data_IF_239311113798
#
_entry.id   IF_239311113798
#
_cell.length_a   1.000
_cell.length_b   1.000
_cell.length_c   1.000
_cell.angle_alpha   90.00
_cell.angle_beta   90.00
_cell.angle_gamma   90.00
#
_symmetry.space_group_name_H-M   'P 1'
#
loop_
_entity.id
_entity.type
_entity.pdbx_description
1 polymer ?
#
# COMPACT_ATOMS: atom_id res chain seq x y z
N UNK A 1 -3.18 -8.12 -10.79
CA UNK A 1 -4.02 -7.09 -10.49
C UNK A 1 -5.02 -7.51 -9.97
N UNK A 2 -5.60 -6.44 -8.28
CA UNK A 2 -7.08 -6.65 -8.42
C UNK A 2 -7.94 -5.35 -8.45
N UNK A 3 -8.61 -5.98 -8.89
CA UNK A 3 -9.66 -4.55 -9.79
C UNK A 3 -11.17 -4.77 -8.81
N UNK A 4 -12.18 -3.98 -9.11
CA UNK A 4 -13.38 -3.90 -8.30
C UNK A 4 -14.40 -2.68 -8.87
N UNK A 5 -15.22 -3.02 -8.68
CA UNK A 5 -16.49 -1.76 -9.63
C UNK A 5 -16.76 -0.33 -8.36
N UNK A 6 -16.02 -0.33 -7.22
CA UNK A 6 -15.82 0.89 -6.51
C UNK A 6 -14.68 1.07 -5.59
N UNK A 7 -14.78 1.96 -4.60
CA UNK A 7 -14.02 1.57 -2.98
C UNK A 7 -14.42 1.55 -2.30
N UNK A 8 -13.93 0.62 -1.40
CA UNK A 8 -14.03 -0.09 -0.26
C UNK A 8 -14.43 -1.53 -0.24
N UNK A 9 -14.78 -2.09 -1.47
CA UNK A 9 -15.09 -3.15 -2.30
C UNK A 9 -14.02 -4.51 -1.22
N UNK A 10 -13.71 -4.25 -0.93
CA UNK A 10 -12.38 -5.29 -0.31
C UNK A 10 -11.19 -5.63 -0.99
N UNK A 11 -11.16 -5.33 -2.03
CA UNK A 11 -9.87 -5.23 -2.67
C UNK A 11 -8.91 -5.48 -2.00
N UNK A 12 -8.27 -4.21 -1.46
CA UNK A 12 -6.71 -4.74 -0.62
C UNK A 12 -7.08 -5.53 0.36
N UNK A 13 -7.61 -6.37 0.71
CA UNK A 13 -8.10 -7.27 1.97
C UNK A 13 -7.69 -8.45 1.63
N UNK A 14 -8.59 -8.95 -0.29
CA UNK A 14 -8.52 -9.76 -0.86
C UNK A 14 -6.94 -9.36 -1.56
N UNK A 15 -6.61 -8.87 -1.79
CA UNK A 15 -4.83 -8.44 -2.01
C UNK A 15 -4.18 -9.11 -1.17
N UNK A 16 -3.87 -8.82 0.18
CA UNK A 16 -3.36 -9.17 1.34
C UNK A 16 -3.52 -10.76 1.41
N UNK A 17 -4.70 -11.53 1.55
CA UNK A 17 -4.91 -12.98 1.47
C UNK A 17 -4.19 -13.51 0.16
N UNK A 18 -3.71 -13.41 -0.84
CA UNK A 18 -3.49 -13.80 -2.07
C UNK A 18 -1.48 -13.37 -1.73
N UNK A 19 -1.42 -12.24 -1.15
CA UNK A 19 0.27 -12.50 -0.45
C UNK A 19 0.60 -13.10 0.44
N UNK A 20 -0.32 -14.07 1.43
CA UNK A 20 -0.36 -14.41 2.52
C UNK A 20 -0.36 -15.78 1.32
N UNK A 21 -1.06 -16.41 0.75
CA UNK A 21 -1.46 -17.72 -0.03
C UNK A 21 0.32 -17.82 -0.59
N UNK A 22 0.27 -17.29 -1.54
CA UNK A 22 1.44 -17.09 -2.13
C UNK A 22 3.06 -17.23 -1.74
N UNK A 23 2.98 -16.68 -0.70
CA UNK A 23 4.08 -16.92 0.13
C UNK A 23 4.19 -18.06 0.90
N UNK A 24 2.87 -18.38 1.40
CA UNK A 24 2.88 -19.87 1.51
C UNK A 24 3.17 -20.98 0.86
N UNK A 25 3.00 -20.75 -0.39
CA UNK A 25 3.25 -21.82 -1.47
C UNK A 25 4.46 -21.38 -1.74
N UNK A 26 5.34 -21.02 -1.14
CA UNK A 26 7.19 -20.65 -1.88
C UNK A 26 7.10 -19.88 -2.63
N UNK A 27 6.69 -18.81 -3.28
CA UNK A 27 7.05 -17.71 -3.87
C UNK A 27 7.39 -16.72 -3.41
N UNK A 28 8.26 -16.44 -4.04
CA UNK A 28 8.71 -14.70 -4.07
C UNK A 28 7.83 -13.87 -4.46
N UNK A 29 6.94 -13.27 -3.22
CA UNK A 29 5.74 -12.14 -3.37
C UNK A 29 5.78 -11.40 -2.82
N UNK A 30 5.89 -9.72 -3.79
CA UNK A 30 5.59 -8.09 -2.95
C UNK A 30 4.51 -7.66 -3.49
N UNK A 31 3.39 -6.85 -2.35
CA UNK A 31 2.85 -6.11 -2.90
C UNK A 31 3.27 -4.80 -3.79
N UNK A 32 2.48 -4.22 -4.66
CA UNK A 32 2.83 -2.97 -5.37
C UNK A 32 1.55 -2.28 -5.96
N UNK A 33 1.55 -1.24 -5.46
CA UNK A 33 0.43 -0.10 -5.53
C UNK A 33 0.72 1.31 -6.26
N UNK A 34 0.76 1.43 -7.75
CA UNK A 34 1.51 2.72 -8.00
C UNK A 34 1.00 3.86 -7.03
N UNK A 35 -0.21 4.24 -7.14
CA UNK A 35 -0.77 5.09 -6.74
C UNK A 35 -1.95 4.94 -5.29
N UNK A 36 -1.61 5.49 -4.32
CA UNK A 36 -2.91 5.00 -3.19
C UNK A 36 -3.10 6.38 -2.58
N UNK A 37 -4.64 6.49 -2.61
CA UNK A 37 -5.06 8.02 -2.21
C UNK A 37 -6.17 7.25 -0.59
N UNK A 38 -5.46 7.77 0.39
CA UNK A 38 -5.83 7.94 1.96
C UNK A 38 -5.01 8.87 3.00
N UNK A 39 -5.46 9.07 3.65
CA UNK A 39 -5.46 9.38 4.88
C UNK A 39 -4.99 8.59 5.81
N UNK A 40 -5.02 7.08 5.69
CA UNK A 40 -4.60 6.43 6.83
C UNK A 40 -3.48 5.97 6.08
N UNK A 41 -2.04 6.45 6.53
CA UNK A 41 -0.60 6.21 6.13
C UNK A 41 0.02 5.49 7.67
N UNK A 42 0.80 4.77 7.55
CA UNK A 42 2.07 4.54 8.51
C UNK A 42 3.10 4.32 8.12
N UNK A 43 4.36 4.35 8.89
CA UNK A 43 5.92 4.24 8.92
C UNK A 43 6.37 3.41 8.64
N UNK A 44 7.69 3.10 7.66
CA UNK A 44 8.34 2.01 7.55
C UNK A 44 9.43 2.41 8.95
N UNK A 45 10.48 1.16 8.96
CA UNK A 45 11.92 0.93 9.69
C UNK A 45 12.39 2.18 9.37
N UNK A 46 12.49 2.38 7.80
CA UNK A 46 13.49 3.34 7.61
C UNK A 46 12.81 5.13 7.51
N UNK A 47 11.85 5.30 8.11
CA UNK A 47 11.09 6.76 8.61
C UNK A 47 10.81 7.17 7.19
N UNK A 48 9.86 6.22 6.39
CA UNK A 48 9.26 6.84 4.75
C UNK A 48 7.64 6.09 5.24
N UNK A 49 6.72 6.90 5.00
CA UNK A 49 5.61 6.70 4.99
C UNK A 49 4.58 6.42 3.66
N UNK A 50 3.83 5.27 3.89
CA UNK A 50 2.93 4.72 3.01
C UNK A 50 1.69 4.86 3.66
N UNK A 51 0.84 3.67 2.58
CA UNK A 51 -0.88 3.47 2.92
C UNK A 51 -0.51 2.27 3.67
N UNK A 52 -1.69 2.29 4.79
CA UNK A 52 -1.80 1.25 5.60
C UNK A 52 -1.90 0.03 5.08
N UNK A 53 -2.81 0.07 3.81
CA UNK A 53 -2.96 -1.19 2.75
C UNK A 53 -1.69 -1.81 2.69
N UNK A 54 -0.41 -0.99 2.38
CA UNK A 54 0.46 -2.03 1.88
C UNK A 54 1.70 -2.55 3.13
N UNK A 55 1.05 -1.75 4.12
CA UNK A 55 2.12 -1.90 5.11
C UNK A 55 1.34 -3.59 5.41
N UNK A 56 0.21 -3.52 5.46
CA UNK A 56 -0.65 -4.96 5.77
C UNK A 56 -0.23 -6.31 4.81
N UNK A 57 0.07 -5.84 3.47
CA UNK A 57 0.25 -6.39 2.38
C UNK A 57 1.35 -7.21 2.35
N UNK A 58 2.61 -6.10 2.97
CA UNK A 58 4.53 -6.69 3.37
C UNK A 58 3.92 -7.78 4.19
N UNK A 59 3.25 -7.74 5.48
CA UNK A 59 3.06 -8.35 6.71
C UNK A 59 3.00 -9.61 5.88
N UNK A 60 1.74 -9.61 5.02
CA UNK A 60 0.80 -11.01 4.38
C UNK A 60 2.15 -11.52 3.83
N UNK A 61 2.83 -10.77 2.80
CA UNK A 61 4.15 -10.98 2.31
C UNK A 61 5.20 -11.56 3.39
N UNK A 62 4.89 -11.94 4.63
CA UNK A 62 6.15 -11.68 5.11
C UNK A 62 7.30 -11.15 5.17
N UNK A 63 7.37 -9.64 5.01
CA UNK A 63 8.50 -8.56 4.31
C UNK A 63 8.15 -7.61 4.70
N UNK A 64 9.73 -7.25 5.04
CA UNK A 64 9.23 -5.20 6.44
C UNK A 64 8.81 -4.32 4.87
N UNK A 65 7.78 -3.62 5.28
CA UNK A 65 7.27 -2.52 4.42
C UNK A 65 7.95 -1.22 4.10
N UNK A 66 7.85 -1.51 2.70
CA UNK A 66 9.16 -0.59 1.46
C UNK A 66 7.85 0.68 1.13
N UNK A 67 8.96 2.10 1.10
CA UNK A 67 8.46 3.15 -0.21
C UNK A 67 7.94 2.82 -1.56
N UNK A 68 8.93 1.57 -2.25
CA UNK A 68 8.10 0.74 -3.40
C UNK A 68 7.34 0.39 -3.48
N UNK A 69 6.61 -0.01 -2.63
CA UNK A 69 5.30 -1.08 -2.29
C UNK A 69 4.04 0.09 -2.79
N UNK A 70 4.18 1.55 -2.25
CA UNK A 70 3.23 2.62 -2.63
C UNK A 70 3.81 3.80 -2.98
N UNK A 71 5.03 3.95 -3.84
CA UNK A 71 5.83 5.46 -4.57
C UNK A 71 5.09 6.48 -4.54
N UNK A 72 3.85 6.11 -5.19
CA UNK A 72 2.82 7.56 -4.45
C UNK A 72 1.63 7.69 -3.80
N UNK A 73 1.60 8.65 -2.90
CA UNK A 73 0.85 8.18 -1.99
C UNK A 73 -0.03 10.18 -1.73
N UNK A 74 -1.23 10.03 -2.37
CA UNK A 74 -1.74 11.17 -2.15
C UNK A 74 -2.79 11.37 -0.78
N UNK A 75 -2.59 12.36 0.02
CA UNK A 75 -3.75 12.75 0.92
C UNK A 75 -4.36 13.62 1.22
N UNK A 76 -5.84 13.70 0.80
CA UNK A 76 -6.83 14.60 0.57
C UNK A 76 -6.62 16.04 1.59
N UNK A 77 -6.13 16.73 1.16
CA UNK A 77 -6.24 18.33 2.06
C UNK A 77 -7.74 19.31 1.94
N UNK A 78 -8.59 18.79 1.02
CA UNK A 78 -9.80 19.66 0.36
C UNK A 78 -10.04 19.67 -1.10
N UNK A 79 -11.02 20.62 -1.56
CA UNK A 79 -11.51 20.03 -2.69
C UNK A 79 -10.47 20.13 -4.12
N UNK A 80 -10.22 19.46 -4.37
CA UNK A 80 -9.40 19.52 -5.75
C UNK A 80 -7.29 19.41 -5.26
N UNK A 81 -7.03 19.51 -3.77
CA UNK A 81 -5.96 19.34 -3.09
C UNK A 81 -5.36 17.75 -2.32
N UNK A 82 -4.30 18.05 -2.63
CA UNK A 82 -4.31 16.73 -1.94
C UNK A 82 -2.58 16.64 -1.36
N UNK A 83 -2.13 16.60 -0.76
CA UNK A 83 -0.73 16.78 -0.38
C UNK A 83 0.54 15.24 -1.02
N UNK A 84 1.16 15.30 -1.23
CA UNK A 84 1.87 14.48 -2.16
C UNK A 84 2.92 13.61 -1.10
N UNK A 85 3.23 12.48 -1.74
CA UNK A 85 3.96 11.81 -0.73
C UNK A 85 4.37 10.78 -1.70
N UNK A 86 6.05 11.24 -2.08
CA UNK A 86 6.86 10.53 -3.08
C UNK A 86 7.64 9.81 -2.24
N UNK A 87 7.79 8.57 -3.08
CA UNK A 87 9.16 7.34 -2.28
C UNK A 87 8.85 7.67 -0.15
N UNK A 88 7.67 7.88 0.46
CA UNK A 88 8.11 7.78 1.62
C UNK A 88 7.86 9.53 1.79
N UNK A 89 8.04 10.19 1.35
CA UNK A 89 8.22 11.80 1.34
C UNK A 89 7.54 12.38 1.20
N UNK A 90 7.83 13.66 2.08
CA UNK A 90 6.34 14.64 1.43
C UNK A 90 7.05 15.71 0.50
N UNK A 91 6.21 15.99 -0.86
CA UNK A 91 6.82 16.70 -1.70
C UNK A 91 6.19 17.77 -2.02
#
# INVERSE_FOLDING_TARGET
MFQGTGSGVGKSVIAAGFCRLLKNRGFLVRPFKAQNMALNSGVTLEGHEIGRAQIVQANACGVEPDARMNPILLKPHGPGVSQLIRMGKVV
#
